data_IF_550308903907
#
_entry.id   IF_550308903907
#
_cell.length_a   1.000
_cell.length_b   1.000
_cell.length_c   1.000
_cell.angle_alpha   90.00
_cell.angle_beta   90.00
_cell.angle_gamma   90.00
#
_symmetry.space_group_name_H-M   'P 1'
#
loop_
_entity.id
_entity.type
_entity.pdbx_description
1 polymer ?
#
# COMPACT_ATOMS: atom_id res chain seq x y z
N UNK A 1 -1.98 31.86 13.40
CA UNK A 1 -1.63 31.33 14.16
C UNK A 1 -2.50 30.28 14.86
N UNK A 2 -3.87 30.92 15.94
CA UNK A 2 -4.48 30.07 16.97
C UNK A 2 -5.08 29.14 15.25
N UNK A 3 -5.42 29.52 14.58
CA UNK A 3 -6.12 28.24 13.34
C UNK A 3 -5.22 27.08 13.36
N UNK A 4 -3.74 27.61 12.89
CA UNK A 4 -2.78 26.61 12.34
C UNK A 4 -2.50 25.71 13.70
N UNK A 5 -2.78 25.85 14.98
CA UNK A 5 -2.63 25.25 15.93
C UNK A 5 -3.87 24.83 16.29
N UNK A 6 -4.97 25.08 15.81
CA UNK A 6 -6.25 24.06 16.11
C UNK A 6 -6.11 22.99 15.08
N UNK A 7 -6.21 23.10 14.02
CA UNK A 7 -6.01 22.40 12.78
C UNK A 7 -4.82 21.36 13.32
N UNK A 8 -3.46 21.08 13.57
CA UNK A 8 -2.58 20.32 14.29
C UNK A 8 -3.10 19.64 15.14
N UNK A 9 -4.09 20.29 16.56
CA UNK A 9 -4.57 19.21 17.39
C UNK A 9 -5.36 18.86 17.00
N UNK A 10 -6.17 18.99 15.72
CA UNK A 10 -7.25 18.25 15.35
C UNK A 10 -6.40 17.18 14.67
N UNK A 11 -5.70 17.46 13.32
CA UNK A 11 -4.64 16.05 13.43
C UNK A 11 -3.97 15.52 13.92
N UNK A 12 -3.56 15.60 15.22
CA UNK A 12 -3.11 15.04 16.74
C UNK A 12 -3.84 13.61 16.86
N UNK A 13 -5.45 13.97 17.27
CA UNK A 13 -6.40 13.22 17.41
C UNK A 13 -6.88 12.50 16.37
N UNK A 14 -6.92 12.49 15.60
CA UNK A 14 -7.20 11.73 14.20
C UNK A 14 -6.09 10.51 14.12
N UNK A 15 -4.81 10.92 13.84
CA UNK A 15 -3.98 10.59 13.82
C UNK A 15 -3.59 9.62 14.83
N UNK A 16 -3.83 9.73 16.20
CA UNK A 16 -3.91 9.22 17.50
C UNK A 16 -5.04 7.36 17.26
N UNK A 17 -6.29 7.71 16.76
CA UNK A 17 -7.33 6.84 16.71
C UNK A 17 -7.00 5.94 15.68
N UNK A 18 -6.46 6.48 14.40
CA UNK A 18 -6.04 5.61 13.99
C UNK A 18 -4.67 4.93 13.72
N UNK A 19 -4.03 5.55 14.53
CA UNK A 19 -2.62 4.82 14.91
C UNK A 19 -3.19 3.60 15.95
N UNK A 20 -3.80 3.90 16.59
CA UNK A 20 -4.19 2.86 17.73
C UNK A 20 -5.14 1.66 16.98
N UNK A 21 -5.47 1.90 15.73
CA UNK A 21 -6.17 0.84 14.46
C UNK A 21 -5.33 -0.35 14.02
N UNK A 22 -4.42 0.60 13.49
CA UNK A 22 -2.92 0.28 13.22
C UNK A 22 -2.05 -0.47 13.86
N UNK A 23 -1.68 0.24 15.52
CA UNK A 23 -1.35 -0.42 16.78
C UNK A 23 -1.91 -1.86 17.08
N UNK A 24 -2.74 -1.46 17.38
CA UNK A 24 -3.93 -2.95 17.47
C UNK A 24 -3.07 -3.96 16.22
N UNK A 25 -3.37 -4.14 15.04
CA UNK A 25 -2.42 -4.44 13.86
C UNK A 25 -1.12 -4.83 14.04
N UNK A 26 -0.34 -3.65 14.47
CA UNK A 26 1.15 -3.54 14.43
C UNK A 26 1.21 -3.56 16.21
N UNK A 27 0.74 -3.62 17.04
CA UNK A 27 0.72 -3.54 19.17
C UNK A 27 1.73 -4.62 19.75
N UNK A 28 2.55 -5.25 18.64
CA UNK A 28 3.57 -6.16 19.64
C UNK A 28 4.99 -5.96 19.09
N UNK A 29 4.96 -4.64 18.44
CA UNK A 29 6.60 -4.17 18.20
C UNK A 29 7.41 -3.33 19.35
N UNK A 30 7.53 -4.10 20.15
CA UNK A 30 8.35 -3.50 21.95
C UNK A 30 9.38 -2.19 20.87
N UNK A 31 9.42 -0.85 21.50
CA UNK A 31 9.69 -0.21 21.24
C UNK A 31 11.03 -0.36 21.75
N UNK A 32 12.22 -0.40 21.31
CA UNK A 32 13.37 -0.25 22.05
C UNK A 32 14.09 1.12 21.12
N UNK A 33 14.09 1.85 22.60
CA UNK A 33 14.56 3.21 22.15
C UNK A 33 15.95 3.40 21.53
N UNK A 34 16.18 3.91 20.42
CA UNK A 34 17.89 3.38 20.17
C UNK A 34 18.38 3.41 19.47
N UNK A 35 18.25 1.97 18.31
CA UNK A 35 18.86 1.45 17.28
C UNK A 35 18.31 1.14 16.20
N UNK A 36 17.12 1.69 15.43
CA UNK A 36 16.10 1.51 14.22
C UNK A 36 17.22 0.92 12.62
N UNK A 37 18.11 1.28 12.94
CA UNK A 37 19.10 1.03 11.52
C UNK A 37 19.93 -0.28 12.01
N UNK A 38 20.16 -0.70 13.12
CA UNK A 38 20.74 -1.73 13.68
C UNK A 38 20.14 -2.99 13.35
N UNK A 39 18.86 -3.29 13.16
CA UNK A 39 17.91 -4.40 12.71
C UNK A 39 17.57 -4.33 11.11
N UNK A 40 17.60 -3.29 10.90
CA UNK A 40 17.34 -3.17 9.07
C UNK A 40 18.57 -4.35 8.48
N UNK A 41 19.52 -4.22 9.22
CA UNK A 41 20.60 -4.79 8.21
C UNK A 41 20.77 -6.18 8.87
N UNK A 42 19.78 -6.74 9.36
CA UNK A 42 20.16 -8.12 9.51
C UNK A 42 19.35 -9.24 9.09
N UNK A 43 19.18 -10.14 8.32
CA UNK A 43 18.55 -11.20 8.04
C UNK A 43 17.27 -11.55 8.38
N UNK A 44 16.54 -12.06 7.93
CA UNK A 44 15.24 -12.21 8.60
C UNK A 44 15.40 -13.94 9.38
N UNK A 45 14.97 -13.59 10.49
CA UNK A 45 14.90 -14.76 11.48
C UNK A 45 14.12 -15.79 11.02
N UNK A 46 14.73 -17.35 10.47
CA UNK A 46 14.01 -18.67 10.10
C UNK A 46 13.26 -19.28 11.32
N UNK A 47 12.26 -19.71 11.20
CA UNK A 47 11.36 -20.15 12.35
C UNK A 47 10.59 -21.54 12.11
N UNK A 48 10.38 -22.30 12.61
CA UNK A 48 9.36 -22.68 12.24
C UNK A 48 7.69 -22.96 12.42
N UNK A 49 7.73 -21.89 13.16
CA UNK A 49 6.57 -20.92 13.70
C UNK A 49 5.80 -19.85 12.56
N UNK A 50 6.61 -19.65 11.29
CA UNK A 50 6.96 -18.40 10.59
C UNK A 50 5.52 -18.20 10.21
N UNK A 51 5.13 -19.44 9.43
CA UNK A 51 3.52 -19.48 8.46
C UNK A 51 2.23 -19.56 9.35
N UNK A 52 2.38 -19.37 11.06
CA UNK A 52 1.37 -19.61 11.76
C UNK A 52 1.77 -17.92 13.04
N UNK A 53 2.87 -17.17 12.65
CA UNK A 53 2.57 -15.94 13.54
C UNK A 53 1.74 -15.01 12.37
N UNK A 54 1.80 -13.49 12.79
CA UNK A 54 1.38 -12.79 12.06
C UNK A 54 1.96 -12.16 10.58
N UNK A 55 1.09 -12.54 9.51
CA UNK A 55 1.28 -12.43 8.14
C UNK A 55 0.45 -11.21 7.87
N UNK A 56 0.98 -10.26 7.01
CA UNK A 56 0.54 -9.36 6.69
C UNK A 56 -0.02 -9.20 5.04
N UNK A 57 0.80 -9.77 4.18
CA UNK A 57 -0.07 -9.90 2.44
C UNK A 57 0.65 -11.64 2.18
N UNK A 58 -0.74 -11.41 0.94
CA UNK A 58 -0.23 -12.79 0.10
C UNK A 58 -0.57 -12.36 -1.27
N UNK A 59 0.34 -12.98 -2.02
CA UNK A 59 0.04 -13.64 -3.56
C UNK A 59 0.18 -14.26 -4.13
N UNK A 60 -0.34 -15.00 -5.26
CA UNK A 60 -0.27 -16.28 -6.09
C UNK A 60 0.15 -15.72 -7.49
N UNK A 61 1.34 -16.65 -8.34
CA UNK A 61 1.26 -16.86 -9.27
C UNK A 61 1.81 -18.55 -9.41
N UNK A 62 0.69 -18.68 -10.18
CA UNK A 62 0.28 -20.36 -10.98
C UNK A 62 0.69 -20.99 -9.56
N UNK A 63 1.39 -22.11 -9.19
CA UNK A 63 1.15 -22.86 -7.96
C UNK A 63 1.67 -22.61 -7.17
N UNK A 64 2.42 -21.24 -7.25
CA UNK A 64 3.64 -20.59 -5.84
C UNK A 64 2.61 -19.27 -5.36
N UNK A 65 2.38 -19.77 -4.06
CA UNK A 65 2.22 -18.86 -2.75
C UNK A 65 2.81 -17.95 -2.38
N UNK A 66 3.22 -16.81 -2.18
CA UNK A 66 4.43 -16.37 -1.33
C UNK A 66 3.44 -15.74 -0.26
N UNK A 67 3.67 -15.48 0.92
CA UNK A 67 3.24 -14.84 2.11
C UNK A 67 4.30 -13.62 2.75
N UNK A 68 3.84 -12.52 3.25
CA UNK A 68 4.94 -11.79 3.78
C UNK A 68 4.11 -11.36 5.22
N UNK A 69 5.14 -11.20 6.27
CA UNK A 69 4.46 -10.65 7.57
C UNK A 69 5.47 -10.27 8.38
N UNK A 70 5.76 -10.21 9.86
CA UNK A 70 6.34 -9.77 10.46
C UNK A 70 8.06 -10.28 10.70
N UNK A 71 8.91 -9.44 11.01
CA UNK A 71 10.43 -10.01 11.59
C UNK A 71 11.01 -10.42 9.49
N UNK A 72 10.43 -10.13 9.38
CA UNK A 72 11.11 -9.80 7.69
C UNK A 72 10.56 -11.08 7.42
N UNK A 73 9.82 -11.98 7.66
CA UNK A 73 9.21 -13.46 7.40
C UNK A 73 8.66 -13.03 5.67
N UNK A 74 9.06 -13.56 5.10
CA UNK A 74 8.43 -14.27 3.80
C UNK A 74 8.93 -15.54 3.55
N UNK A 75 7.91 -16.29 3.12
CA UNK A 75 7.75 -17.53 2.90
C UNK A 75 6.95 -17.96 1.22
N UNK A 76 7.04 -18.75 1.39
CA UNK A 76 6.62 -19.46 -0.19
C UNK A 76 5.86 -21.00 -0.08
N UNK A 77 5.31 -21.12 -0.93
CA UNK A 77 4.65 -22.96 -0.96
C UNK A 77 4.38 -23.00 -2.61
N UNK A 78 4.47 -24.12 -2.71
CA UNK A 78 4.51 -24.76 -4.56
C UNK A 78 3.41 -25.67 -4.35
N UNK A 79 2.48 -26.22 -2.67
CA UNK A 79 1.75 -27.03 -2.53
C UNK A 79 0.65 -26.91 -1.89
N UNK A 80 0.16 -25.92 -3.05
CA UNK A 80 -1.20 -24.44 -1.88
C UNK A 80 -1.25 -24.41 -0.64
N UNK A 81 -0.21 -24.14 0.01
CA UNK A 81 0.16 -23.64 1.68
C UNK A 81 -0.05 -25.14 2.45
N UNK A 82 0.38 -26.49 1.55
CA UNK A 82 0.43 -27.51 3.01
C UNK A 82 1.95 -27.24 3.61
N UNK A 83 2.98 -27.06 2.36
CA UNK A 83 4.32 -27.04 3.24
C UNK A 83 4.94 -25.20 2.91
N UNK A 84 5.77 -25.39 3.95
CA UNK A 84 6.09 -23.63 3.69
C UNK A 84 7.72 -24.03 3.90
N UNK A 85 8.57 -22.91 3.00
CA UNK A 85 9.76 -22.70 3.00
C UNK A 85 10.10 -21.34 2.96
N UNK A 86 11.24 -21.17 3.94
CA UNK A 86 11.68 -19.47 4.12
C UNK A 86 12.32 -19.09 2.72
N UNK A 87 12.01 -17.81 2.43
CA UNK A 87 13.23 -17.32 1.61
C UNK A 87 13.96 -16.58 2.24
N UNK A 88 15.22 -16.68 1.65
CA UNK A 88 16.36 -15.47 1.96
C UNK A 88 15.99 -14.25 1.74
N UNK A 89 15.70 -14.06 3.01
CA UNK A 89 15.39 -12.18 3.25
C UNK A 89 16.57 -11.36 3.62
N UNK A 90 17.25 -10.24 3.06
CA UNK A 90 18.36 -9.53 3.95
C UNK A 90 17.98 -8.53 5.05
N UNK A 91 16.63 -8.66 5.39
CA UNK A 91 16.30 -7.79 6.66
C UNK A 91 15.32 -8.54 7.57
N UNK A 92 15.17 -8.05 8.63
CA UNK A 92 14.38 -8.58 9.48
C UNK A 92 12.76 -7.25 10.16
N UNK A 93 12.76 -6.52 9.01
CA UNK A 93 11.47 -5.63 9.27
C UNK A 93 10.19 -6.49 9.08
N UNK A 94 8.85 -5.92 9.30
CA UNK A 94 7.70 -6.14 9.01
C UNK A 94 7.87 -5.92 7.40
N UNK A 95 7.23 -7.50 6.37
CA UNK A 95 6.71 -7.19 5.05
C UNK A 95 5.58 -6.70 5.55
N UNK A 96 4.66 -5.60 4.80
CA UNK A 96 3.76 -5.06 4.51
C UNK A 96 2.90 -5.49 3.33
N UNK A 97 3.41 -5.52 2.18
CA UNK A 97 3.21 -6.21 0.95
C UNK A 97 4.00 -6.94 0.03
N UNK A 98 3.26 -8.16 -0.79
CA UNK A 98 4.06 -9.15 -1.49
C UNK A 98 3.55 -9.01 -3.29
N UNK A 99 3.91 -9.01 -4.24
CA UNK A 99 3.45 -9.01 -5.14
C UNK A 99 4.42 -9.48 -6.60
N UNK A 100 4.13 -10.27 -7.33
CA UNK A 100 4.82 -10.45 -8.62
C UNK A 100 4.26 -9.92 -9.85
N UNK A 101 5.78 -9.30 -10.44
CA UNK A 101 5.66 -8.81 -11.49
C UNK A 101 5.41 -9.76 -12.85
N UNK A 102 6.13 -10.87 -13.03
CA UNK A 102 5.77 -12.07 -13.41
C UNK A 102 6.18 -13.09 -13.21
N UNK A 103 6.58 -14.81 -13.87
CA UNK A 103 7.08 -15.49 -13.32
C UNK A 103 8.54 -15.80 -12.97
N UNK A 104 8.91 -14.93 -12.57
CA UNK A 104 10.28 -15.01 -12.04
C UNK A 104 10.50 -13.92 -10.97
N UNK A 105 10.00 -12.74 -11.17
CA UNK A 105 10.47 -11.44 -10.60
C UNK A 105 8.91 -11.44 -9.49
N UNK A 106 9.67 -11.09 -8.15
CA UNK A 106 8.48 -11.11 -6.96
C UNK A 106 9.08 -9.24 -6.64
N UNK A 107 8.38 -8.84 -5.53
CA UNK A 107 8.56 -7.56 -4.83
C UNK A 107 7.85 -7.28 -3.86
N UNK A 108 8.33 -6.75 -2.53
CA UNK A 108 8.26 -6.55 -1.66
C UNK A 108 7.99 -5.45 -0.64
N UNK A 109 7.31 -4.76 -0.34
CA UNK A 109 7.46 -3.91 0.60
C UNK A 109 7.82 -3.76 2.15
N UNK A 110 8.43 -3.12 3.02
CA UNK A 110 8.67 -3.11 4.15
C UNK A 110 8.42 -1.95 4.93
N UNK A 111 8.54 -2.39 6.30
CA UNK A 111 8.63 -1.11 7.16
C UNK A 111 9.33 -0.10 7.28
N UNK A 112 9.73 1.34 7.46
CA UNK A 112 11.11 2.02 6.96
C UNK A 112 11.54 1.73 5.75
N UNK A 113 10.57 1.94 4.62
CA UNK A 113 10.73 2.42 3.01
C UNK A 113 11.76 1.50 2.37
N UNK A 114 11.44 0.34 3.38
CA UNK A 114 12.45 -0.52 2.60
C UNK A 114 11.59 -1.57 1.08
N UNK A 115 11.95 -1.35 -0.09
CA UNK A 115 11.53 -1.87 -1.34
C UNK A 115 12.86 -3.08 -1.16
N UNK A 116 11.99 -4.80 -1.63
CA UNK A 116 13.08 -5.64 -1.44
C UNK A 116 12.66 -6.29 -3.11
N UNK A 117 13.63 -7.15 -4.11
CA UNK A 117 13.25 -7.49 -5.06
C UNK A 117 13.72 -8.96 -4.99
N UNK A 118 13.22 -9.96 -5.73
CA UNK A 118 13.33 -11.07 -5.81
C UNK A 118 13.51 -11.41 -7.23
N UNK A 119 14.14 -11.98 -8.14
CA UNK A 119 14.79 -13.17 -9.73
C UNK A 119 14.11 -14.07 -9.90
N UNK A 120 14.05 -14.87 -8.49
CA UNK A 120 14.24 -16.35 -8.49
C UNK A 120 12.75 -16.92 -8.14
N UNK A 121 11.78 -16.13 -8.03
CA UNK A 121 10.51 -16.91 -7.99
C UNK A 121 10.28 -17.07 -6.24
N UNK A 122 10.80 -15.43 -5.82
CA UNK A 122 10.39 -15.41 -4.15
C UNK A 122 11.31 -16.31 -3.35
N UNK A 123 11.98 -17.32 -3.72
CA UNK A 123 13.07 -17.56 -2.62
C UNK A 123 14.25 -17.24 -2.51
N UNK A 124 14.96 -15.67 -3.02
CA UNK A 124 15.66 -15.17 -2.25
C UNK A 124 15.63 -13.98 -3.20
N UNK A 125 15.93 -13.19 -1.90
CA UNK A 125 15.38 -11.54 -1.92
C UNK A 125 17.32 -10.46 -1.73
N UNK A 126 17.09 -9.30 -2.32
CA UNK A 126 17.61 -8.09 -1.95
C UNK A 126 17.00 -6.99 -2.57
N UNK A 127 17.73 -5.81 -1.59
CA UNK A 127 17.42 -4.69 -1.22
C UNK A 127 17.69 -3.92 -2.54
N UNK A 128 16.15 -3.47 -2.94
CA UNK A 128 16.05 -2.67 -3.99
C UNK A 128 16.27 -0.88 -4.15
N UNK A 129 15.55 -0.42 -2.62
CA UNK A 129 15.65 0.15 -2.61
C UNK A 129 15.45 0.72 -0.84
N UNK A 130 16.20 1.60 -0.02
CA UNK A 130 16.09 2.30 1.03
C UNK A 130 14.97 2.72 1.51
N UNK A 131 14.57 3.30 3.24
CA UNK A 131 14.33 4.95 2.82
C UNK A 131 14.84 6.21 2.67
N UNK A 132 15.86 5.50 3.14
CA UNK A 132 17.48 6.74 2.82
C UNK A 132 17.29 6.97 1.13
N UNK A 133 17.29 6.28 0.24
CA UNK A 133 16.99 6.26 -1.10
C UNK A 133 15.38 7.19 -1.28
N UNK A 134 14.62 7.00 -0.29
CA UNK A 134 13.32 7.57 -0.82
C UNK A 134 13.55 8.99 -0.52
N UNK A 135 14.20 8.75 0.67
CA UNK A 135 14.32 10.36 1.25
C UNK A 135 15.29 10.98 0.40
N UNK A 136 16.05 10.73 0.15
CA UNK A 136 16.98 11.46 -1.29
C UNK A 136 16.36 11.62 -2.64
N UNK A 137 15.39 10.75 -3.11
CA UNK A 137 14.43 11.29 -3.99
C UNK A 137 13.34 12.58 -3.93
N UNK A 138 13.02 12.76 -2.92
CA UNK A 138 12.14 14.22 -1.98
C UNK A 138 13.29 15.01 -1.74
N UNK A 139 14.37 15.01 -1.52
CA UNK A 139 15.80 15.88 -1.53
C UNK A 139 15.57 16.80 -2.87
N UNK A 140 16.17 15.89 -3.74
CA UNK A 140 16.11 15.98 -4.94
C UNK A 140 14.58 16.77 -6.24
N UNK A 141 13.92 15.68 -5.55
CA UNK A 141 12.21 16.42 -6.38
C UNK A 141 12.20 18.07 -5.21
N UNK A 142 12.67 18.50 -4.26
CA UNK A 142 12.01 19.40 -3.93
C UNK A 142 13.22 20.43 -4.08
N UNK A 143 14.67 20.09 -4.24
CA UNK A 143 15.44 21.16 -5.23
C UNK A 143 14.97 21.58 -6.54
N UNK A 144 14.61 20.33 -7.21
CA UNK A 144 14.03 20.97 -8.56
C UNK A 144 12.94 22.14 -8.79
N UNK A 145 12.38 21.74 -7.51
CA UNK A 145 10.85 22.81 -7.07
C UNK A 145 11.52 23.99 -7.22
N UNK A 146 12.72 24.15 -6.07
CA UNK A 146 12.94 25.75 -6.07
C UNK A 146 13.88 25.86 -6.80
N UNK A 147 14.06 25.48 -7.71
CA UNK A 147 15.50 25.77 -8.97
C UNK A 147 13.96 26.19 -10.08
N UNK A 148 12.73 25.35 -10.20
CA UNK A 148 11.67 25.57 -11.05
C UNK A 148 11.03 27.09 -10.81
N UNK A 149 10.53 27.47 -9.93
CA UNK A 149 10.28 28.50 -8.68
C UNK A 149 11.19 29.96 -8.85
N UNK A 150 12.07 29.42 -8.52
CA UNK A 150 13.42 30.92 -8.56
C UNK A 150 13.63 31.38 -10.27
N UNK A 151 13.29 30.23 -11.20
CA UNK A 151 13.18 30.44 -12.59
C UNK A 151 11.93 31.47 -12.89
N UNK A 152 10.72 30.97 -12.53
CA UNK A 152 9.62 31.84 -12.37
C UNK A 152 9.66 32.82 -12.26
N UNK A 153 9.90 33.30 -10.89
CA UNK A 153 10.30 34.17 -10.12
C UNK A 153 11.11 35.36 -10.92
N UNK A 154 12.19 34.77 -11.75
CA UNK A 154 13.17 36.03 -12.58
C UNK A 154 12.01 36.04 -13.77
N UNK A 155 11.37 35.71 -14.12
CA UNK A 155 10.15 35.83 -15.40
C UNK A 155 9.21 36.47 -15.15
N UNK A 156 8.50 36.75 -13.72
CA UNK A 156 7.55 36.88 -12.96
C UNK A 156 7.25 38.46 -13.12
N UNK A 157 5.75 38.83 -13.74
CA UNK A 157 5.13 40.21 -13.18
C UNK A 157 4.82 40.27 -12.02
N UNK A 158 4.73 41.52 -11.86
CA UNK A 158 5.12 42.11 -9.98
C UNK A 158 3.64 41.34 -9.65
N UNK A 159 2.35 41.16 -10.09
CA UNK A 159 1.18 40.73 -9.30
C UNK A 159 1.53 39.75 -8.96
N UNK A 160 2.12 38.37 -9.73
CA UNK A 160 2.29 37.06 -9.24
C UNK A 160 3.58 36.78 -8.26
N UNK A 161 4.40 37.79 -8.04
CA UNK A 161 5.85 37.87 -7.39
C UNK A 161 5.37 37.19 -5.67
N UNK A 162 4.69 37.73 -5.12
CA UNK A 162 4.16 37.46 -3.68
C UNK A 162 3.91 35.97 -3.63
N UNK A 163 2.46 35.58 -4.80
CA UNK A 163 2.71 34.05 -4.89
C UNK A 163 3.88 33.04 -4.42
N UNK A 164 4.70 33.37 -5.55
CA UNK A 164 5.68 32.60 -6.09
C UNK A 164 6.56 32.42 -4.97
N UNK A 165 7.04 33.99 -4.40
CA UNK A 165 7.86 33.82 -3.14
C UNK A 165 7.52 32.85 -2.19
N UNK A 166 6.32 32.77 -1.74
CA UNK A 166 5.65 31.67 -0.94
C UNK A 166 5.64 31.05 -1.22
N UNK A 167 5.58 30.18 -2.46
CA UNK A 167 5.73 29.32 -2.71
C UNK A 167 7.28 28.34 -2.48
N UNK A 168 8.46 29.38 -3.17
CA UNK A 168 9.24 29.14 -2.82
C UNK A 168 9.93 28.83 -1.69
N UNK A 169 9.44 29.51 -0.40
CA UNK A 169 9.51 29.44 0.79
C UNK A 169 9.10 28.12 0.93
N UNK A 170 7.84 27.87 0.94
CA UNK A 170 7.01 26.19 1.20
C UNK A 170 8.33 25.31 0.30
N UNK A 171 8.58 25.65 -0.41
CA UNK A 171 9.81 25.01 -1.31
C UNK A 171 11.02 24.70 -0.91
N UNK A 172 11.56 25.16 -0.13
CA UNK A 172 12.83 25.81 0.57
C UNK A 172 12.67 24.91 1.89
N UNK A 173 11.84 24.90 2.90
CA UNK A 173 11.11 24.19 4.04
C UNK A 173 10.70 22.66 3.14
N UNK A 174 10.71 22.39 2.43
CA UNK A 174 10.59 20.94 2.32
C UNK A 174 11.77 20.17 2.13
N UNK A 175 13.11 20.88 0.93
CA UNK A 175 14.03 20.43 0.87
C UNK A 175 14.88 20.13 2.53
N UNK A 176 14.61 21.35 3.31
CA UNK A 176 14.91 21.00 5.05
C UNK A 176 14.54 19.94 5.65
N UNK A 177 13.15 19.38 5.67
CA UNK A 177 12.52 18.16 6.39
C UNK A 177 12.70 17.19 5.64
N UNK A 178 13.07 17.02 4.01
CA UNK A 178 13.72 16.09 3.47
C UNK A 178 14.49 15.73 4.04
N UNK A 179 15.20 16.46 3.81
CA UNK A 179 16.98 16.40 4.17
C UNK A 179 17.02 16.05 5.74
N UNK A 180 16.25 16.42 6.60
CA UNK A 180 16.40 16.07 8.04
C UNK A 180 16.06 14.60 8.01
N UNK A 181 15.05 14.26 7.56
CA UNK A 181 14.56 12.49 7.60
C UNK A 181 15.98 11.77 7.23
N UNK A 182 16.28 12.23 6.28
CA UNK A 182 18.03 11.15 6.12
C UNK A 182 18.87 11.49 7.84
N UNK A 183 19.12 12.05 8.26
CA UNK A 183 19.85 12.68 9.47
C UNK A 183 19.41 11.85 10.61
N UNK A 184 17.60 12.02 11.09
CA UNK A 184 17.36 11.42 12.25
C UNK A 184 17.06 9.80 11.92
N UNK A 185 17.25 9.64 10.36
CA UNK A 185 17.17 7.80 10.32
C UNK A 185 14.80 7.73 9.65
N UNK A 186 15.40 7.10 9.00
CA UNK A 186 13.82 6.69 8.23
C UNK A 186 12.68 5.85 8.77
N UNK A 187 11.56 6.30 9.00
CA UNK A 187 10.80 5.35 9.69
C UNK A 187 9.01 5.17 8.92
N UNK A 188 9.49 5.62 7.47
CA UNK A 188 8.60 6.17 6.71
C UNK A 188 8.12 4.64 6.16
N UNK A 189 7.29 3.72 6.87
CA UNK A 189 6.58 2.44 6.28
C UNK A 189 6.38 2.59 4.76
N UNK A 190 6.66 1.87 3.32
CA UNK A 190 6.02 1.60 2.34
C UNK A 190 4.81 0.41 3.01
N UNK A 191 3.87 0.68 1.95
CA UNK A 191 2.35 -0.24 2.35
C UNK A 191 1.72 -1.29 1.73
N UNK A 192 2.13 -0.90 0.37
CA UNK A 192 1.80 -1.51 -1.02
C UNK A 192 2.60 -1.64 -2.20
N UNK A 193 3.00 -2.68 -3.13
CA UNK A 193 3.34 -2.83 -4.48
C UNK A 193 2.84 -3.44 -5.02
N UNK A 194 2.25 -2.74 -6.72
CA UNK A 194 1.70 -3.81 -7.80
C UNK A 194 2.41 -3.13 -8.86
N UNK A 195 2.37 -4.28 -9.63
CA UNK A 195 3.31 -3.85 -11.21
C UNK A 195 1.97 -4.94 -12.22
N UNK A 196 2.13 -3.64 -12.84
CA UNK A 196 1.18 -3.80 -14.12
C UNK A 196 2.02 -4.83 -15.57
N UNK A 197 3.47 -5.25 -15.12
CA UNK A 197 4.47 -6.21 -15.97
C UNK A 197 5.34 -6.06 -15.85
N UNK A 198 6.71 -6.68 -16.37
CA UNK A 198 7.78 -6.88 -15.44
C UNK A 198 8.71 -5.46 -15.71
N UNK A 199 8.40 -4.19 -16.31
CA UNK A 199 8.76 -3.00 -16.30
C UNK A 199 7.91 -1.91 -15.76
N UNK A 200 6.90 -1.78 -15.45
CA UNK A 200 5.80 -0.57 -14.90
C UNK A 200 5.48 -1.13 -13.45
N UNK A 201 5.79 -0.62 -12.71
CA UNK A 201 5.08 -0.62 -11.48
C UNK A 201 5.16 0.60 -10.57
N UNK A 202 4.35 0.25 -9.34
CA UNK A 202 4.40 1.44 -8.48
C UNK A 202 4.77 0.90 -6.91
N UNK A 203 5.22 1.40 -5.95
CA UNK A 203 4.97 1.29 -4.66
C UNK A 203 4.64 2.87 -4.11
N UNK A 204 3.95 2.38 -2.87
CA UNK A 204 3.07 2.90 -1.97
C UNK A 204 3.41 2.97 -0.72
N UNK A 205 3.10 4.06 0.40
CA UNK A 205 2.84 4.50 1.42
C UNK A 205 2.43 5.10 2.28
N UNK A 206 3.24 5.48 3.40
CA UNK A 206 2.67 6.31 4.62
C UNK A 206 3.00 7.55 3.63
N UNK A 207 2.40 9.07 4.75
CA UNK A 207 2.75 10.12 4.33
C UNK A 207 2.39 10.39 2.49
N UNK A 208 2.03 9.75 2.15
CA UNK A 208 1.47 9.90 0.80
C UNK A 208 2.77 9.55 -0.23
N UNK A 209 3.67 8.92 0.20
CA UNK A 209 4.60 7.93 -0.84
C UNK A 209 4.13 7.06 -2.04
N UNK A 210 4.47 7.81 -2.93
CA UNK A 210 4.61 7.41 -4.22
C UNK A 210 5.19 6.96 -5.17
N UNK A 211 5.53 6.22 -5.48
CA UNK A 211 7.18 5.51 -6.49
C UNK A 211 6.29 4.91 -7.76
N UNK A 212 6.89 5.12 -8.72
CA UNK A 212 6.94 4.33 -10.30
C UNK A 212 7.84 4.26 -10.43
N UNK A 213 8.05 2.78 -10.97
CA UNK A 213 9.53 2.66 -12.24
C UNK A 213 8.89 2.24 -13.86
N UNK A 214 9.77 2.73 -14.72
CA UNK A 214 9.07 2.13 -15.75
C UNK A 214 10.40 1.33 -16.74
N UNK A 215 11.06 0.44 -16.33
CA UNK A 215 12.50 -0.33 -16.21
C UNK A 215 12.66 -1.33 -15.26
N UNK A 216 11.70 -1.94 -14.42
CA UNK A 216 11.61 -2.88 -13.91
C UNK A 216 12.33 -2.70 -12.18
N UNK A 217 12.70 -1.72 -11.77
CA UNK A 217 13.20 -1.22 -10.44
C UNK A 217 14.59 -1.11 -10.81
N UNK A 218 15.01 -0.67 -12.10
CA UNK A 218 16.35 -0.54 -12.16
C UNK A 218 16.25 0.94 -11.81
N UNK A 219 15.82 2.10 -11.84
CA UNK A 219 15.45 3.28 -11.29
C UNK A 219 13.82 3.51 -11.22
N UNK A 220 14.05 4.23 -9.97
CA UNK A 220 12.67 4.77 -9.14
C UNK A 220 12.66 6.38 -9.55
N UNK A 221 11.13 6.54 -9.60
CA UNK A 221 10.77 8.05 -9.29
C UNK A 221 9.49 8.52 -8.57
N UNK A 222 9.95 9.63 -7.44
CA UNK A 222 8.77 9.86 -6.32
C UNK A 222 7.74 10.89 -8.07
N UNK A 223 6.76 10.08 -7.43
CA UNK A 223 5.58 11.17 -7.41
C UNK A 223 4.45 12.00 -6.80
N UNK A 224 5.33 11.87 -5.39
CA UNK A 224 4.18 12.48 -4.96
C UNK A 224 4.08 13.89 -4.54
N UNK A 225 4.55 14.49 -5.17
CA UNK A 225 4.72 15.96 -5.78
C UNK A 225 3.89 16.15 -6.71
N UNK A 226 3.40 15.22 -7.73
CA UNK A 226 2.33 15.21 -8.74
C UNK A 226 0.72 15.01 -7.96
N UNK A 227 0.77 14.85 -6.46
CA UNK A 227 -0.72 14.31 -6.52
C UNK A 227 -1.39 15.37 -5.37
N UNK A 228 -2.64 15.89 -5.65
CA UNK A 228 -3.13 16.52 -4.59
C UNK A 228 -3.38 15.77 -3.71
N UNK A 229 -2.52 15.64 -2.69
CA UNK A 229 -2.66 15.44 -1.19
C UNK A 229 -2.09 15.77 -0.59
N UNK A 230 -2.16 17.65 0.33
CA UNK A 230 -1.38 18.61 0.95
C UNK A 230 -1.79 17.87 2.31
N UNK A 231 -2.20 16.89 2.74
CA UNK A 231 -2.38 16.75 4.25
C UNK A 231 -1.48 15.61 4.63
N UNK A 232 -0.72 14.80 2.93
CA UNK A 232 -0.18 13.73 3.27
C UNK A 232 -0.80 12.49 3.91
N UNK A 233 -1.92 12.44 3.60
CA UNK A 233 -2.66 11.55 3.63
C UNK A 233 -2.01 9.62 3.50
N UNK A 234 -1.97 8.45 3.93
CA UNK A 234 -1.27 7.51 4.22
C UNK A 234 -2.39 6.79 2.76
N UNK A 235 -1.44 5.94 1.74
CA UNK A 235 -1.99 5.67 0.81
C UNK A 235 -2.00 4.00 0.42
N UNK A 236 -2.96 3.43 0.14
CA UNK A 236 -2.78 1.94 0.84
C UNK A 236 -3.22 0.87 -0.36
N UNK A 237 -3.53 1.33 -1.40
CA UNK A 237 -3.79 0.81 -2.54
C UNK A 237 -3.63 1.23 -3.78
N UNK A 238 -3.41 0.65 -4.57
CA UNK A 238 -3.17 1.57 -6.32
C UNK A 238 -3.89 0.10 -6.93
N UNK A 239 -4.74 0.00 -7.62
CA UNK A 239 -5.53 -0.74 -8.79
C UNK A 239 -5.51 -0.13 -10.16
N UNK A 240 -5.34 -0.47 -11.25
CA UNK A 240 -5.67 -0.26 -12.82
C UNK A 240 -7.04 -1.18 -13.55
N UNK A 241 -7.31 -0.61 -14.43
CA UNK A 241 -8.28 -0.85 -14.39
C UNK A 241 -7.97 -1.37 -16.25
N UNK A 242 -8.86 -2.23 -16.97
CA UNK A 242 -8.30 -2.59 -18.42
C UNK A 242 -8.34 -1.21 -19.46
N UNK A 243 -8.50 -0.34 -19.59
CA UNK A 243 -8.73 0.70 -20.23
C UNK A 243 -7.58 1.24 -19.70
N UNK A 244 -7.06 1.30 -18.62
CA UNK A 244 -5.44 1.98 -18.06
C UNK A 244 -5.35 2.86 -17.13
N UNK A 245 -6.76 3.20 -16.71
CA UNK A 245 -6.66 4.14 -16.09
C UNK A 245 -6.19 3.34 -14.44
N UNK A 246 -5.58 3.99 -13.48
CA UNK A 246 -4.63 3.74 -12.28
C UNK A 246 -6.10 4.69 -11.80
N UNK A 247 -6.01 4.11 -10.06
CA UNK A 247 -6.79 4.72 -9.07
C UNK A 247 -5.94 3.97 -7.70
N UNK A 248 -5.76 5.19 -6.67
CA UNK A 248 -4.83 4.84 -5.66
C UNK A 248 -6.02 5.51 -4.71
N UNK A 249 -6.08 4.35 -3.72
CA UNK A 249 -6.74 4.46 -2.50
C UNK A 249 -6.22 4.83 -1.35
N UNK A 250 -6.72 5.57 -0.06
CA UNK A 250 -5.92 5.85 1.28
C UNK A 250 -6.95 6.60 1.90
N UNK A 251 -5.86 7.53 2.84
CA UNK A 251 -6.94 7.65 4.04
C UNK A 251 -7.70 8.58 3.78
N UNK A 252 -8.61 8.92 5.18
CA UNK A 252 -9.36 10.02 5.13
C UNK A 252 -10.38 9.81 3.73
N UNK A 253 -10.82 8.54 3.15
CA UNK A 253 -11.13 8.84 2.01
C UNK A 253 -10.60 9.30 0.35
N UNK A 254 -9.14 9.24 0.53
CA UNK A 254 -8.64 9.83 -0.65
C UNK A 254 -8.65 8.83 -0.74
N UNK A 255 -9.02 9.12 -2.64
CA UNK A 255 -8.57 9.00 -4.08
C UNK A 255 -7.91 9.59 -4.93
N UNK A 256 -7.05 9.03 -5.67
CA UNK A 256 -6.23 9.71 -6.78
C UNK A 256 -6.02 8.74 -7.81
N UNK A 257 -6.54 9.45 -9.07
CA UNK A 257 -6.45 9.45 -10.11
C UNK A 257 -5.77 9.75 -11.30
N UNK A 258 -5.10 8.59 -12.32
CA UNK A 258 -4.61 8.98 -13.36
C UNK A 258 -4.89 8.42 -14.98
N UNK A 259 -5.28 8.38 -15.54
CA UNK A 259 -5.45 8.29 -16.95
C UNK A 259 -4.61 8.16 -18.09
N UNK A 260 -3.38 8.84 -17.93
CA UNK A 260 -2.05 8.39 -18.56
C UNK A 260 -1.27 7.73 -18.02
N UNK A 261 -1.29 6.72 -17.56
CA UNK A 261 -0.51 5.84 -16.62
C UNK A 261 0.53 6.61 -15.60
N UNK A 262 0.65 7.58 -14.90
CA UNK A 262 0.83 8.27 -13.89
C UNK A 262 2.00 9.46 -14.15
N UNK A 263 1.60 9.80 -15.22
CA UNK A 263 2.06 11.58 -15.92
C UNK A 263 1.30 12.39 -15.26
N UNK A 264 0.04 12.40 -14.93
CA UNK A 264 -0.89 13.19 -14.03
C UNK A 264 -1.59 12.47 -13.21
N UNK A 265 -2.25 13.21 -12.21
CA UNK A 265 -2.83 12.88 -11.73
C UNK A 265 -4.47 13.75 -11.06
N UNK A 266 -5.18 13.29 -11.00
CA UNK A 266 -6.50 13.83 -10.27
C UNK A 266 -7.15 13.59 -9.23
N UNK A 267 -7.89 14.20 -8.74
CA UNK A 267 -8.44 13.95 -7.23
C UNK A 267 -9.93 13.84 -7.53
N UNK A 268 -10.81 12.58 -7.88
CA UNK A 268 -12.42 12.46 -7.91
C UNK A 268 -12.70 12.79 -6.58
N UNK A 269 -13.95 13.02 -6.81
CA UNK A 269 -15.04 13.45 -5.66
C UNK A 269 -14.97 12.10 -4.90
N UNK A 270 -14.51 12.17 -3.69
CA UNK A 270 -14.90 10.51 -2.71
C UNK A 270 -16.29 10.58 -2.11
N UNK A 271 -16.75 9.28 -2.17
CA UNK A 271 -17.92 9.01 -1.80
C UNK A 271 -18.10 9.18 -0.25
N UNK A 272 -17.08 8.99 0.40
CA UNK A 272 -16.18 8.45 1.92
C UNK A 272 -15.50 9.47 2.52
N UNK A 273 -15.81 10.22 3.77
CA UNK A 273 -14.50 10.53 4.39
C UNK A 273 -13.89 9.74 5.07
N UNK A 274 -14.11 8.46 5.41
CA UNK A 274 -13.28 7.57 6.06
C UNK A 274 -12.55 6.89 5.50
N UNK A 275 -11.48 6.03 5.85
CA UNK A 275 -10.34 5.31 5.27
C UNK A 275 -10.63 4.13 4.25
N UNK A 276 -10.09 4.20 3.06
CA UNK A 276 -9.80 2.70 2.35
C UNK A 276 -8.63 1.83 2.30
N UNK A 277 -8.83 1.00 2.79
CA UNK A 277 -7.64 0.11 2.90
C UNK A 277 -7.15 -0.80 1.42
N UNK A 278 -8.02 -0.41 0.96
CA UNK A 278 -7.50 -1.41 -0.68
C UNK A 278 -8.55 -0.59 -1.20
N UNK A 279 -8.12 -0.79 -2.86
CA UNK A 279 -9.17 -1.20 -3.80
C UNK A 279 -8.61 -2.08 -5.16
N UNK A 280 -9.57 -2.47 -6.05
CA UNK A 280 -9.59 -3.26 -6.62
C UNK A 280 -9.85 -3.21 -8.11
N UNK A 281 -9.62 -3.52 -9.66
CA UNK A 281 -10.10 -3.40 -10.64
C UNK A 281 -10.75 -5.08 -10.84
N UNK A 282 -12.21 -4.87 -11.38
CA UNK A 282 -12.76 -6.11 -11.53
C UNK A 282 -12.86 -6.31 -13.23
N UNK A 283 -13.12 -7.64 -13.38
CA UNK A 283 -13.19 -7.86 -14.64
C UNK A 283 -13.62 -7.06 -15.42
N UNK A 284 -15.28 -6.55 -15.48
CA UNK A 284 -15.72 -5.60 -15.88
C UNK A 284 -15.48 -3.93 -15.95
N UNK A 285 -13.94 -3.91 -15.68
CA UNK A 285 -13.40 -2.76 -15.85
C UNK A 285 -13.97 -1.72 -14.10
N UNK A 286 -15.06 -2.03 -13.70
CA UNK A 286 -15.18 -1.64 -12.55
C UNK A 286 -14.31 -1.62 -11.32
N UNK A 287 -14.35 -0.56 -10.57
CA UNK A 287 -12.59 -0.02 -9.47
C UNK A 287 -14.02 -0.76 -8.32
N UNK A 288 -13.52 -1.24 -7.09
CA UNK A 288 -13.86 -1.63 -6.03
C UNK A 288 -13.08 -0.85 -5.08
N UNK A 289 -13.58 -0.19 -4.15
CA UNK A 289 -12.83 0.33 -2.95
C UNK A 289 -13.36 -0.04 -1.57
N UNK A 290 -12.65 -0.27 -0.78
CA UNK A 290 -13.23 -1.16 0.77
C UNK A 290 -12.28 -0.23 2.20
N UNK A 291 -13.16 -0.22 2.99
CA UNK A 291 -12.31 -0.09 4.14
C UNK A 291 -12.95 0.00 5.81
N UNK A 292 -12.82 0.68 6.24
CA UNK A 292 -13.74 1.27 7.50
C UNK A 292 -15.07 0.92 7.67
N UNK A 293 -15.52 -0.20 8.63
CA UNK A 293 -17.10 0.06 8.86
C UNK A 293 -17.28 -1.13 8.02
N UNK A 294 -16.82 -1.63 7.27
CA UNK A 294 -17.13 -2.63 5.83
C UNK A 294 -17.92 -1.58 5.01
N UNK A 295 -17.21 -0.47 4.68
CA UNK A 295 -17.94 0.13 3.73
C UNK A 295 -17.24 -0.54 2.57
N UNK A 296 -18.06 -0.38 1.58
CA UNK A 296 -17.62 -1.23 0.02
C UNK A 296 -18.47 0.18 -1.05
N UNK A 297 -17.34 0.76 -2.17
CA UNK A 297 -17.99 1.52 -2.98
C UNK A 297 -17.60 1.19 -4.65
N UNK A 298 -18.09 0.87 -5.17
CA UNK A 298 -18.08 0.71 -6.96
C UNK A 298 -18.18 1.56 -7.79
N UNK A 299 -17.44 1.95 -8.63
CA UNK A 299 -18.10 2.81 -10.02
C UNK A 299 -17.28 2.19 -11.25
N UNK A 300 -17.94 2.15 -11.90
CA UNK A 300 -18.32 1.61 -13.27
C UNK A 300 -18.15 3.04 -14.55
N UNK A 301 -17.35 4.11 -13.77
CA UNK A 301 -17.10 5.08 -14.71
C UNK A 301 -15.65 5.35 -14.73
N UNK A 302 -14.21 4.61 -14.71
CA UNK A 302 -13.29 4.73 -14.40
C UNK A 302 -13.01 6.01 -13.15
N UNK A 303 -14.26 5.86 -12.14
CA UNK A 303 -14.04 6.48 -11.10
C UNK A 303 -14.46 7.73 -10.86
N UNK A 304 -15.47 8.52 -11.84
CA UNK A 304 -16.12 9.23 -11.98
C UNK A 304 -17.10 9.33 -11.00
N UNK A 305 -17.88 8.34 -10.91
CA UNK A 305 -19.43 8.59 -9.35
C UNK A 305 -18.94 6.82 -8.72
N UNK A 306 -19.14 7.42 -7.92
CA UNK A 306 -19.43 6.25 -6.83
C UNK A 306 -20.45 5.35 -6.18
N UNK A 307 -21.47 4.41 -6.63
CA UNK A 307 -22.05 3.76 -5.31
C UNK A 307 -22.02 2.93 -4.48
N UNK A 308 -21.97 3.10 -3.07
CA UNK A 308 -22.20 2.31 -2.19
C UNK A 308 -22.97 0.53 -2.67
N UNK A 309 -22.08 -0.08 -1.97
CA UNK A 309 -22.55 -1.36 -2.06
C UNK A 309 -23.13 -1.90 -0.78
N UNK A 310 -23.95 -2.60 -0.42
CA UNK A 310 -24.44 -3.34 0.51
C UNK A 310 -24.13 -4.56 1.32
N UNK A 311 -23.12 -4.61 1.77
CA UNK A 311 -22.72 -5.67 2.60
C UNK A 311 -23.32 -6.54 3.14
N UNK A 312 -24.30 -5.97 3.82
CA UNK A 312 -24.43 -6.51 5.19
C UNK A 312 -23.46 -6.58 6.18
N UNK A 313 -22.45 -6.22 6.59
CA UNK A 313 -21.17 -6.26 7.19
C UNK A 313 -20.84 -5.15 7.59
N UNK A 314 -20.82 -4.79 8.75
CA UNK A 314 -20.06 -3.64 9.10
C UNK A 314 -18.36 -3.66 9.79
N UNK A 315 -18.18 -4.91 9.77
CA UNK A 315 -16.31 -5.23 9.82
C UNK A 315 -15.60 -4.57 9.18
N UNK A 316 -14.68 -3.84 9.31
CA UNK A 316 -13.64 -3.13 8.44
C UNK A 316 -12.91 -4.02 7.53
N UNK A 317 -12.68 -4.10 6.14
CA UNK A 317 -12.00 -4.62 5.42
C UNK A 317 -10.55 -4.03 5.61
N UNK A 318 -9.96 -5.25 5.43
CA UNK A 318 -8.51 -4.60 5.44
C UNK A 318 -7.72 -5.30 3.80
N UNK A 319 -8.24 -6.29 2.93
CA UNK A 319 -7.62 -6.89 1.89
C UNK A 319 -8.68 -7.32 1.19
N UNK A 320 -8.03 -7.62 0.28
CA UNK A 320 -9.05 -7.70 -1.14
C UNK A 320 -8.23 -8.38 -2.96
N UNK A 321 -8.99 -9.13 -3.12
CA UNK A 321 -7.78 -9.63 -4.85
C UNK A 321 -9.76 -9.87 -5.13
N UNK A 322 -8.72 -10.30 -6.82
CA UNK A 322 -10.06 -10.15 -7.95
C UNK A 322 -9.28 -11.89 -8.31
N UNK A 323 -10.19 -12.72 -8.14
CA UNK A 323 -9.63 -13.98 -8.47
C UNK A 323 -9.80 -14.62 -10.24
N UNK A 324 -8.84 -15.29 -10.64
CA UNK A 324 -9.09 -15.65 -11.84
C UNK A 324 -9.99 -16.15 -12.59
N UNK A 325 -11.22 -16.48 -12.24
CA UNK A 325 -12.68 -16.84 -12.32
C UNK A 325 -13.30 -15.53 -12.09
N UNK A 326 -13.34 -14.17 -12.26
CA UNK A 326 -13.62 -12.69 -12.26
C UNK A 326 -14.38 -13.00 -10.38
N UNK A 327 -14.66 -13.67 -9.51
CA UNK A 327 -15.06 -13.64 -8.07
C UNK A 327 -14.02 -12.54 -7.51
N UNK A 328 -14.75 -11.68 -6.87
CA UNK A 328 -13.90 -10.82 -5.84
C UNK A 328 -14.02 -10.89 -4.48
N UNK A 329 -13.08 -11.47 -4.06
CA UNK A 329 -12.90 -11.65 -2.40
C UNK A 329 -12.27 -10.64 -1.40
N UNK A 330 -13.20 -10.44 -0.56
CA UNK A 330 -12.99 -9.28 0.65
C UNK A 330 -12.48 -9.97 1.86
N UNK A 331 -11.81 -9.44 2.62
CA UNK A 331 -10.93 -9.87 3.76
C UNK A 331 -10.83 -8.53 5.03
N UNK A 332 -11.23 -8.97 6.32
CA UNK A 332 -11.21 -7.61 7.19
C UNK A 332 -10.98 -8.38 8.83
N UNK A 333 -11.37 -7.46 9.58
CA UNK A 333 -11.26 -7.69 11.23
C UNK A 333 -12.63 -8.52 11.27
N UNK A 334 -12.80 -9.49 12.68
CA UNK A 334 -12.95 -10.04 13.28
C UNK A 334 -14.08 -11.48 12.61
N UNK A 335 -12.95 -11.75 10.93
CA UNK A 335 -13.53 -12.77 10.69
C UNK A 335 -13.72 -12.19 9.41
N UNK A 336 -14.33 -11.14 9.01
CA UNK A 336 -14.51 -10.70 7.92
C UNK A 336 -14.54 -11.43 6.40
N UNK A 337 -15.14 -12.16 5.31
CA UNK A 337 -15.06 -12.79 4.50
C UNK A 337 -15.80 -12.85 3.44
N UNK A 338 -16.07 -11.94 2.76
CA UNK A 338 -17.34 -11.52 1.68
C UNK A 338 -16.81 -12.23 0.23
N UNK A 339 -17.22 -12.40 -0.31
CA UNK A 339 -17.27 -12.94 -1.90
C UNK A 339 -18.80 -12.35 -2.70
N UNK A 340 -17.95 -11.67 -4.03
CA UNK A 340 -18.99 -11.48 -4.85
C UNK A 340 -18.72 -12.18 -6.23
N UNK A 341 -19.26 -12.56 -6.91
CA UNK A 341 -19.62 -13.40 -8.16
C UNK A 341 -20.32 -12.46 -9.68
N UNK A 342 -20.21 -10.91 -9.31
CA UNK A 342 -21.18 -10.11 -10.26
C UNK A 342 -19.98 -9.14 -10.32
N UNK A 343 -18.83 -8.67 -10.11
CA UNK A 343 -18.09 -7.83 -10.22
C UNK A 343 -18.02 -6.90 -9.60
N UNK A 344 -18.60 -7.23 -8.16
CA UNK A 344 -18.60 -6.39 -6.77
C UNK A 344 -19.80 -5.74 -6.79
N UNK A 345 -21.02 -6.03 -7.74
CA UNK A 345 -22.28 -5.35 -7.15
C UNK A 345 -23.20 -6.13 -6.07
N UNK A 346 -22.68 -6.78 -5.75
CA UNK A 346 -23.05 -8.01 -4.86
C UNK A 346 -22.13 -8.04 -3.76
N UNK A 347 -22.25 -8.87 -2.48
CA UNK A 347 -21.59 -9.85 -1.94
C UNK A 347 -22.13 -10.52 -0.81
N UNK A 348 -21.94 -11.90 -0.68
CA UNK A 348 -22.43 -12.86 0.09
C UNK A 348 -20.98 -13.15 1.38
N UNK A 349 -21.34 -13.14 2.45
CA UNK A 349 -20.36 -13.08 3.73
C UNK A 349 -20.36 -14.70 3.93
N UNK A 350 -19.41 -14.98 3.59
CA UNK A 350 -18.47 -16.64 4.20
C UNK A 350 -18.40 -16.54 5.83
N UNK A 351 -19.60 -17.66 6.14
CA UNK A 351 -18.73 -17.85 7.53
C UNK A 351 -17.76 -18.77 7.76
N UNK A 352 -16.18 -18.09 8.84
CA UNK A 352 -15.31 -18.63 9.31
C UNK A 352 -15.30 -19.00 10.75
N UNK A 353 -14.49 -20.08 11.03
CA UNK A 353 -14.75 -20.22 12.23
C UNK A 353 -13.59 -19.38 13.50
N UNK A 354 -14.48 -18.75 14.05
CA UNK A 354 -13.70 -17.49 14.84
C UNK A 354 -13.29 -16.34 14.61
N UNK A 355 -12.88 -15.44 15.19
CA UNK A 355 -12.76 -13.77 15.21
C UNK A 355 -11.73 -12.99 14.85
N UNK A 356 -10.77 -13.66 13.91
CA UNK A 356 -9.82 -13.48 13.51
C UNK A 356 -9.58 -12.45 12.53
N UNK A 357 -8.51 -11.95 12.58
CA UNK A 357 -8.51 -10.71 11.63
C UNK A 357 -7.57 -11.36 10.20
N UNK A 358 -7.74 -10.85 9.58
CA UNK A 358 -7.74 -10.98 8.16
C UNK A 358 -7.05 -9.70 7.23
N UNK A 359 -5.84 -10.18 7.22
CA UNK A 359 -4.92 -8.99 6.47
C UNK A 359 -4.77 -9.00 4.78
N UNK A 360 -4.76 -10.12 4.27
CA UNK A 360 -4.81 -10.38 3.29
C UNK A 360 -5.25 -12.12 2.59
N UNK A 361 -5.73 -11.46 1.05
CA UNK A 361 -6.21 -12.68 0.45
C UNK A 361 -5.87 -13.13 -0.72
N UNK A 362 -5.59 -14.42 -1.32
CA UNK A 362 -5.13 -14.65 -2.52
C UNK A 362 -5.68 -16.01 -2.75
N UNK A 363 -6.19 -16.48 -4.26
CA UNK A 363 -6.31 -17.61 -4.47
C UNK A 363 -4.84 -18.65 -4.59
N UNK A 364 -5.35 -20.28 -4.34
CA UNK A 364 -4.81 -21.18 -4.61
C UNK A 364 -4.23 -21.22 -6.11
N UNK A 365 -4.10 -22.71 -6.72
CA UNK A 365 -3.94 -23.52 -7.22
C UNK A 365 -5.24 -24.26 -7.73
N UNK A 366 -5.73 -24.53 -6.74
CA UNK A 366 -6.81 -25.35 -5.90
C UNK A 366 -7.98 -24.85 -6.32
N UNK A 367 -8.29 -23.10 -6.59
CA UNK A 367 -9.17 -22.81 -6.78
C UNK A 367 -9.67 -22.54 -5.08
N UNK A 368 -8.62 -22.74 -3.81
CA UNK A 368 -9.43 -22.51 -2.59
C UNK A 368 -9.05 -21.00 -2.47
N UNK A 369 -9.75 -20.18 -1.50
CA UNK A 369 -9.31 -18.95 -0.38
C UNK A 369 -7.92 -19.29 0.63
N UNK A 370 -6.72 -18.53 0.41
CA UNK A 370 -5.69 -18.23 1.14
C UNK A 370 -6.24 -17.23 1.71
N UNK A 371 -6.39 -16.75 3.12
CA UNK A 371 -6.36 -16.09 3.94
C UNK A 371 -5.55 -15.64 4.74
N UNK A 372 -4.99 -14.78 5.04
CA UNK A 372 -3.94 -14.47 6.24
C UNK A 372 -3.61 -13.34 6.94
N UNK A 373 -3.32 -13.57 7.80
CA UNK A 373 -3.46 -12.90 9.14
C UNK A 373 -3.16 -13.02 10.74
N UNK A 374 -3.59 -12.16 11.85
CA UNK A 374 -3.25 -12.94 12.81
C UNK A 374 -3.64 -14.50 13.16
N UNK A 375 -1.95 -15.15 13.41
CA UNK A 375 -2.57 -16.47 13.39
C UNK A 375 -2.08 -17.11 12.46
N UNK A 376 -1.58 -16.67 11.08
CA UNK A 376 -1.06 -17.41 10.17
C UNK A 376 -2.04 -17.58 9.16
N UNK A 377 -2.30 -18.77 8.83
CA UNK A 377 -2.37 -19.34 6.62
C UNK A 377 -3.87 -19.41 7.63
N UNK A 378 -4.77 -19.53 6.79
CA UNK A 378 -6.13 -20.25 6.88
C UNK A 378 -6.77 -20.71 5.62
N UNK A 379 -7.16 -22.06 5.17
CA UNK A 379 -7.77 -22.25 3.75
C UNK A 379 -9.40 -22.26 4.02
N UNK A 380 -9.65 -21.78 2.74
CA UNK A 380 -11.27 -21.84 3.07
C UNK A 380 -11.83 -22.61 1.71
N UNK A 381 -12.75 -23.35 1.10
CA UNK A 381 -13.44 -23.50 -0.38
C UNK A 381 -13.80 -22.27 -0.68
N UNK A 382 -13.27 -22.09 -1.83
CA UNK A 382 -13.90 -20.34 -2.18
C UNK A 382 -15.48 -20.89 -2.81
N UNK A 383 -16.50 -20.33 -3.00
CA UNK A 383 -17.53 -20.53 -3.57
C UNK A 383 -17.58 -20.93 -5.01
N UNK A 384 -18.07 -22.32 -5.52
CA UNK A 384 -17.58 -22.53 -6.66
C UNK A 384 -18.65 -21.52 -7.82
#
# INVERSE_FOLDING_TARGET
>A
ERRRAELARRKWRISLQIALVLFAIVGYMVVSEGSGTRFQMLPALQTDAASTRLILDATTDSDRVLIGGEQGHILYSDDSGTTWTHAQVPVSLAITAVAFSDSHTAWATAHDGVLLRSIDHGQSWQTNLTGVDIARLSVDAAEEKVRQLQAEIEQAEPESLEDLEWALDDALFAVEDASAVIDEGVTTPLLDVWFENDRSGYALGAYGVLLHTSDGGTTWQLLSDRLDNPDNYHLYGVARSASGTLLVAGEAGTLLRSRDSGATWDRPESPYQGSFFGIVAAQDGSFLTFGLRGNVFRSTDEGDNWSQVDTGDDRTLLGGTVRPNGQIALVGSAGAVLVSADNGASFETISTSGSRVYSGVTDTAEGKLMLVGFGGVSLIDGMN
#
